data_IF_968033226263
#
_entry.id   IF_968033226263
#
_cell.length_a   1.000
_cell.length_b   1.000
_cell.length_c   1.000
_cell.angle_alpha   90.00
_cell.angle_beta   90.00
_cell.angle_gamma   90.00
#
_symmetry.space_group_name_H-M   'P 1'
#
loop_
_entity.id
_entity.type
_entity.pdbx_description
1 polymer ?
#
# COMPACT_ATOMS: atom_id res chain seq x y z
N UNK A 1 -23.02 55.44 -31.58
CA UNK A 1 -22.19 56.76 -30.99
C UNK A 1 -22.46 55.83 -29.50
N UNK A 2 -21.93 56.00 -28.33
CA UNK A 2 -21.29 56.33 -26.97
C UNK A 2 -22.55 56.35 -25.99
N UNK A 3 -22.82 55.26 -24.53
CA UNK A 3 -21.59 55.05 -24.35
C UNK A 3 -21.97 54.15 -23.26
N UNK A 4 -21.57 52.69 -22.91
CA UNK A 4 -20.85 52.24 -21.64
C UNK A 4 -21.23 52.28 -20.60
N UNK A 5 -21.81 50.56 -20.38
CA UNK A 5 -21.71 50.40 -18.95
C UNK A 5 -20.30 50.73 -17.77
N UNK A 6 -21.08 51.29 -16.39
CA UNK A 6 -19.77 51.34 -15.21
C UNK A 6 -20.25 49.69 -14.57
N UNK A 7 -19.81 48.83 -14.93
CA UNK A 7 -19.50 47.99 -13.93
C UNK A 7 -18.73 47.92 -12.79
N UNK A 8 -18.92 48.45 -12.12
CA UNK A 8 -17.77 48.62 -10.68
C UNK A 8 -17.49 47.11 -10.40
N UNK A 9 -16.58 46.83 -10.90
CA UNK A 9 -15.57 45.62 -10.40
C UNK A 9 -14.72 46.18 -9.23
N UNK A 10 -15.36 45.68 -7.98
CA UNK A 10 -14.15 45.69 -7.12
C UNK A 10 -12.90 44.32 -7.34
N UNK A 11 -12.27 45.03 -7.72
CA UNK A 11 -10.87 44.40 -8.02
C UNK A 11 -10.08 43.87 -6.83
N UNK A 12 -10.33 42.68 -5.90
CA UNK A 12 -9.69 42.35 -4.63
C UNK A 12 -8.28 42.00 -5.09
N UNK A 13 -8.29 42.69 -4.62
CA UNK A 13 -5.79 43.33 -4.59
C UNK A 13 -5.04 42.48 -4.05
N UNK A 14 -4.80 41.68 -5.12
CA UNK A 14 -3.77 40.28 -5.78
C UNK A 14 -2.73 40.27 -4.29
N UNK A 15 -3.38 38.60 -4.04
CA UNK A 15 -2.11 37.76 -3.55
C UNK A 15 -0.77 37.53 -3.94
N UNK A 16 -0.20 38.35 -4.47
CA UNK A 16 0.66 38.40 -5.71
C UNK A 16 2.39 38.77 -5.01
N UNK A 17 2.42 39.00 -3.57
CA UNK A 17 3.38 38.90 -3.15
C UNK A 17 4.20 37.78 -2.14
N UNK A 18 3.15 36.53 -2.14
CA UNK A 18 3.64 35.31 -1.37
C UNK A 18 4.70 34.97 -1.85
N UNK A 19 5.34 34.91 -2.83
CA UNK A 19 6.37 34.68 -3.17
C UNK A 19 8.08 34.87 -3.12
N UNK A 20 8.47 35.62 -2.40
CA UNK A 20 9.72 36.01 -2.37
C UNK A 20 10.13 35.15 -1.76
N UNK A 21 11.16 33.79 -2.32
CA UNK A 21 12.02 33.27 -1.85
C UNK A 21 13.50 34.07 -1.88
N UNK A 22 12.90 33.73 -0.48
CA UNK A 22 14.02 34.69 0.38
C UNK A 22 15.52 33.76 0.39
N UNK A 23 16.15 34.67 1.03
CA UNK A 23 17.82 33.95 1.55
C UNK A 23 17.65 32.21 1.87
N UNK A 24 16.87 32.13 2.19
CA UNK A 24 16.51 31.13 3.25
C UNK A 24 16.16 29.64 2.58
N UNK A 25 15.47 30.08 0.87
CA UNK A 25 14.51 29.39 0.24
C UNK A 25 13.02 28.59 1.23
N UNK A 26 12.52 29.70 1.78
CA UNK A 26 11.06 29.11 2.58
C UNK A 26 10.48 30.46 2.19
N UNK A 27 9.24 29.93 2.06
CA UNK A 27 7.67 31.67 2.23
C UNK A 27 8.17 32.18 3.37
N UNK A 28 7.97 33.65 3.17
CA UNK A 28 8.32 34.59 4.08
C UNK A 28 7.53 34.66 5.51
N UNK A 29 5.91 34.17 5.26
CA UNK A 29 5.40 33.75 6.37
C UNK A 29 5.32 32.46 7.27
N UNK A 30 6.08 31.53 6.55
CA UNK A 30 6.36 30.58 7.02
C UNK A 30 7.82 30.41 7.67
N UNK A 31 9.01 30.81 7.60
CA UNK A 31 10.05 31.67 8.33
C UNK A 31 9.49 32.32 9.26
N UNK A 32 8.86 33.62 9.23
CA UNK A 32 8.85 34.92 10.52
C UNK A 32 7.95 33.56 11.47
N UNK A 33 7.13 32.79 11.03
CA UNK A 33 6.40 31.85 12.09
C UNK A 33 7.33 30.87 12.69
N UNK A 34 8.57 30.29 12.22
CA UNK A 34 9.18 29.29 12.68
C UNK A 34 10.10 30.79 13.36
N UNK A 35 10.49 31.86 13.12
CA UNK A 35 11.92 32.96 13.62
C UNK A 35 10.58 33.45 15.22
N UNK A 36 9.64 33.70 15.07
CA UNK A 36 8.42 34.01 15.97
C UNK A 36 8.33 32.62 17.04
N UNK A 37 8.22 31.47 17.06
CA UNK A 37 8.91 29.78 17.44
C UNK A 37 10.24 29.95 18.36
N UNK A 38 11.10 30.19 17.58
CA UNK A 38 12.55 29.98 17.53
C UNK A 38 12.93 31.26 19.35
N UNK A 39 12.34 32.63 18.85
CA UNK A 39 12.46 33.84 19.35
C UNK A 39 11.59 33.29 21.08
N UNK A 40 10.55 32.70 20.58
CA UNK A 40 9.36 32.74 22.12
C UNK A 40 10.16 31.59 23.34
N UNK A 41 10.78 30.57 22.33
CA UNK A 41 11.25 29.36 22.99
C UNK A 41 13.01 29.79 23.43
N UNK A 42 14.04 30.49 22.90
CA UNK A 42 14.89 30.77 23.34
C UNK A 42 15.54 31.51 24.02
N UNK A 43 14.51 32.97 24.01
CA UNK A 43 14.27 34.25 24.49
C UNK A 43 14.27 33.15 26.52
N UNK A 44 15.25 34.09 27.24
CA UNK A 44 15.48 34.12 28.69
C UNK A 44 15.97 32.67 29.25
N UNK A 45 16.66 31.68 28.00
CA UNK A 45 17.32 30.72 28.56
C UNK A 45 18.67 30.31 27.64
N UNK A 46 18.99 30.86 26.32
CA UNK A 46 20.06 30.86 25.70
C UNK A 46 20.61 32.11 25.16
N UNK A 47 19.19 33.31 24.86
CA UNK A 47 19.41 34.23 23.96
C UNK A 47 19.37 35.57 24.69
N UNK A 48 20.39 35.94 25.55
CA UNK A 48 20.72 37.64 25.90
C UNK A 48 20.35 38.68 24.97
N UNK A 49 19.44 38.58 24.85
CA UNK A 49 18.97 40.34 23.86
C UNK A 49 19.30 41.55 24.65
N UNK A 50 20.13 42.41 24.02
CA UNK A 50 20.07 44.11 24.56
C UNK A 50 17.94 44.64 24.65
N UNK A 51 18.20 44.84 25.78
CA UNK A 51 16.70 45.81 25.89
C UNK A 51 16.36 46.07 24.74
N UNK A 52 17.18 47.44 24.06
CA UNK A 52 16.80 48.14 22.81
C UNK A 52 16.38 46.94 21.54
N UNK A 53 17.04 46.04 21.43
CA UNK A 53 17.17 44.61 20.03
C UNK A 53 16.04 44.09 20.47
N UNK A 54 15.26 44.02 22.11
CA UNK A 54 14.20 43.29 22.39
C UNK A 54 13.04 44.67 22.18
N UNK A 55 13.35 45.31 22.43
CA UNK A 55 12.05 46.20 21.51
C UNK A 55 12.01 46.74 20.67
N UNK A 56 13.28 45.99 19.38
CA UNK A 56 12.85 46.44 18.06
C UNK A 56 12.35 45.05 17.21
N UNK A 57 12.65 43.98 18.13
CA UNK A 57 12.25 42.75 17.78
C UNK A 57 10.15 42.23 18.18
N UNK A 58 9.82 43.08 19.56
CA UNK A 58 8.58 43.31 19.62
C UNK A 58 7.47 44.44 19.02
N UNK A 59 8.88 45.65 18.57
CA UNK A 59 7.85 46.13 17.49
C UNK A 59 7.76 45.77 16.21
N UNK A 60 8.82 45.19 15.14
CA UNK A 60 8.33 44.30 14.06
C UNK A 60 7.05 43.32 14.28
N UNK A 61 6.88 42.52 15.57
CA UNK A 61 6.01 41.80 15.74
C UNK A 61 4.52 42.40 15.72
N UNK A 62 4.76 43.20 16.01
CA UNK A 62 3.59 44.63 16.28
C UNK A 62 3.09 45.23 14.91
N UNK A 63 4.16 45.73 13.94
CA UNK A 63 3.54 46.12 12.88
C UNK A 63 3.18 44.72 11.80
N UNK A 64 3.63 43.43 12.05
CA UNK A 64 3.57 42.25 10.95
C UNK A 64 2.15 42.08 11.49
N UNK A 65 1.62 42.29 12.79
CA UNK A 65 0.27 41.85 12.96
C UNK A 65 -0.69 42.63 12.95
N UNK A 66 -0.49 43.79 13.09
CA UNK A 66 -1.68 45.30 12.80
C UNK A 66 -1.34 45.98 12.00
N UNK A 67 0.02 46.21 11.38
CA UNK A 67 0.64 47.38 10.71
C UNK A 67 1.15 48.55 11.58
N UNK A 68 1.35 49.74 10.69
CA UNK A 68 1.75 50.81 11.24
C UNK A 68 1.00 51.03 12.04
N UNK A 69 1.51 52.23 13.41
CA UNK A 69 0.87 52.41 14.83
C UNK A 69 -0.28 53.15 14.49
N UNK A 70 -1.27 53.19 14.85
CA UNK A 70 -2.20 54.08 15.06
C UNK A 70 -2.75 54.54 16.81
N UNK A 71 -2.16 56.05 16.86
CA UNK A 71 -2.48 56.44 17.97
C UNK A 71 -3.88 56.75 18.25
N UNK A 72 -4.86 56.89 17.31
CA UNK A 72 -6.05 57.13 18.02
C UNK A 72 -6.69 55.50 18.21
N UNK A 73 -6.31 54.57 18.34
CA UNK A 73 -6.85 53.52 18.38
C UNK A 73 -6.61 52.95 19.24
N UNK A 74 -5.31 53.49 19.79
CA UNK A 74 -4.44 52.89 20.53
C UNK A 74 -4.91 53.02 22.45
N UNK A 75 -4.98 52.04 22.93
CA UNK A 75 -5.52 52.59 24.72
C UNK A 75 -4.18 53.55 25.03
N UNK A 76 -4.41 54.35 25.76
CA UNK A 76 -3.44 55.27 26.54
C UNK A 76 -2.75 54.33 27.79
N UNK A 77 -1.45 54.79 27.44
CA UNK A 77 -0.53 54.07 28.48
C UNK A 77 -0.28 55.27 29.28
N UNK A 78 -0.20 54.17 31.10
CA UNK A 78 -0.10 54.56 32.56
C UNK A 78 1.02 55.55 32.28
N UNK A 79 0.69 56.77 33.36
CA UNK A 79 2.05 57.37 33.47
C UNK A 79 3.51 56.30 34.02
N UNK A 80 3.43 55.59 34.50
CA UNK A 80 4.42 54.47 34.73
C UNK A 80 4.85 53.46 34.32
N UNK A 81 4.18 53.41 33.12
CA UNK A 81 4.33 52.59 32.35
C UNK A 81 5.81 52.99 31.08
N UNK A 82 6.67 52.65 31.52
CA UNK A 82 7.95 53.06 30.95
C UNK A 82 8.21 51.92 30.17
N UNK A 83 8.11 50.87 30.10
CA UNK A 83 7.79 50.03 29.01
C UNK A 83 7.52 49.83 28.30
N UNK A 84 6.21 49.99 28.12
CA UNK A 84 5.11 49.83 27.77
C UNK A 84 5.00 51.40 26.33
N UNK A 85 5.53 52.49 27.07
CA UNK A 85 6.41 53.66 26.13
C UNK A 85 7.45 53.12 25.34
N UNK A 86 8.38 52.91 25.85
CA UNK A 86 9.16 52.28 24.94
C UNK A 86 9.24 51.70 24.19
N UNK A 87 8.85 50.37 24.22
CA UNK A 87 7.82 49.62 23.40
C UNK A 87 7.00 50.48 22.00
N UNK A 88 5.80 51.14 22.50
CA UNK A 88 5.43 52.18 21.76
C UNK A 88 6.08 53.41 20.63
N UNK A 89 7.47 54.00 21.17
CA UNK A 89 8.36 54.68 20.78
C UNK A 89 8.95 53.73 19.36
N UNK A 90 9.41 52.33 20.04
CA UNK A 90 10.26 51.67 19.25
C UNK A 90 9.26 51.47 17.84
N UNK A 91 8.19 50.44 17.96
CA UNK A 91 6.88 50.78 17.18
C UNK A 91 6.58 51.54 16.24
N UNK A 92 6.44 52.98 16.57
CA UNK A 92 6.37 54.16 15.72
C UNK A 92 7.73 54.45 15.21
N UNK A 93 9.11 53.89 15.22
CA UNK A 93 10.17 54.52 14.85
C UNK A 93 9.97 53.50 13.25
N UNK A 94 8.81 52.24 13.55
CA UNK A 94 9.28 51.52 12.18
C UNK A 94 8.31 52.37 10.97
N UNK A 95 7.53 53.55 11.64
CA UNK A 95 6.52 54.17 10.24
C UNK A 95 5.92 53.17 9.44
N UNK A 96 6.02 53.38 8.09
CA UNK A 96 5.06 52.66 7.41
C UNK A 96 5.15 51.58 6.64
N UNK A 97 6.51 51.15 7.05
CA UNK A 97 6.56 49.64 6.81
C UNK A 97 5.47 48.90 6.63
N UNK A 98 5.33 47.77 5.52
CA UNK A 98 4.26 46.77 5.31
C UNK A 98 4.57 45.71 6.76
N UNK A 99 3.62 45.20 6.43
CA UNK A 99 3.64 43.97 7.03
C UNK A 99 4.24 42.75 6.32
N UNK A 100 4.86 42.56 5.61
CA UNK A 100 6.02 41.77 4.82
C UNK A 100 7.28 42.56 4.95
N UNK A 101 7.58 43.53 4.96
CA UNK A 101 8.44 43.91 5.19
C UNK A 101 9.13 43.93 7.15
N UNK A 102 8.18 43.98 7.57
CA UNK A 102 8.14 43.93 9.43
C UNK A 102 8.39 42.61 9.30
N UNK A 103 7.75 41.47 8.60
CA UNK A 103 8.43 40.49 8.99
C UNK A 103 9.92 39.98 8.33
N UNK A 104 10.20 40.66 7.06
CA UNK A 104 11.82 40.24 6.60
C UNK A 104 12.35 41.13 7.55
N UNK A 105 11.92 42.50 8.40
CA UNK A 105 13.51 43.49 9.28
C UNK A 105 13.37 42.20 10.65
N UNK A 106 11.97 41.71 11.16
CA UNK A 106 12.02 40.76 12.22
C UNK A 106 13.13 39.14 11.79
N UNK A 107 12.92 38.47 10.95
CA UNK A 107 14.11 37.59 10.75
C UNK A 107 15.06 38.24 10.49
N UNK A 108 15.99 39.31 10.00
CA UNK A 108 16.91 40.34 9.34
C UNK A 108 17.88 40.16 11.04
N UNK A 109 16.99 41.08 11.78
CA UNK A 109 17.75 41.32 13.01
C UNK A 109 17.70 40.42 13.77
N UNK A 110 16.85 39.04 13.58
CA UNK A 110 16.95 37.83 14.95
C UNK A 110 17.93 37.01 14.26
N UNK A 111 18.71 37.00 12.70
CA UNK A 111 19.58 36.04 11.89
C UNK A 111 21.25 36.98 12.59
N UNK A 112 21.02 37.79 13.05
CA UNK A 112 22.03 38.97 12.94
C UNK A 112 22.34 38.80 14.57
N UNK A 113 20.89 38.52 15.37
CA UNK A 113 21.54 38.44 16.84
C UNK A 113 21.57 37.23 17.28
N UNK A 114 21.55 36.20 16.28
CA UNK A 114 21.37 34.78 16.92
C UNK A 114 22.08 34.00 15.75
N UNK A 115 23.38 33.86 15.73
CA UNK A 115 23.60 32.77 14.88
C UNK A 115 23.29 31.19 14.53
N UNK A 116 22.84 30.93 15.80
CA UNK A 116 21.98 29.47 15.88
C UNK A 116 20.77 29.44 15.58
N UNK A 117 19.84 30.52 14.80
CA UNK A 117 18.38 30.49 14.19
C UNK A 117 18.92 29.66 12.93
N UNK A 118 19.77 30.43 12.40
CA UNK A 118 20.28 29.21 10.56
C UNK A 118 19.95 27.67 10.76
N UNK A 119 21.00 27.22 11.80
CA UNK A 119 21.00 25.98 11.90
C UNK A 119 20.07 25.56 12.44
N UNK A 120 18.83 26.46 13.41
CA UNK A 120 17.42 26.12 13.58
C UNK A 120 16.72 26.10 12.50
N UNK A 121 16.92 26.92 11.92
CA UNK A 121 15.75 26.72 10.15
C UNK A 121 16.16 25.70 9.24
N UNK A 122 17.28 25.49 9.11
CA UNK A 122 18.03 24.36 8.21
C UNK A 122 17.41 23.40 8.51
N UNK A 123 17.57 22.83 10.21
CA UNK A 123 16.99 21.49 10.75
C UNK A 123 15.63 20.98 10.90
N UNK A 124 15.30 21.89 10.92
CA UNK A 124 13.49 21.83 10.85
C UNK A 124 13.39 21.73 9.24
N UNK A 125 13.91 22.21 8.50
CA UNK A 125 13.12 21.91 7.22
C UNK A 125 13.90 20.61 6.58
N UNK A 126 14.77 20.08 7.29
CA UNK A 126 15.28 18.62 7.29
C UNK A 126 14.44 17.54 7.72
N UNK A 127 13.89 17.91 9.03
CA UNK A 127 13.54 16.92 9.49
C UNK A 127 12.22 17.00 8.97
N UNK A 128 11.56 17.78 8.32
CA UNK A 128 10.32 17.81 7.80
C UNK A 128 10.34 16.93 6.37
N UNK A 129 11.53 17.01 5.44
CA UNK A 129 11.63 16.50 4.59
C UNK A 129 12.29 14.86 4.88
N UNK A 130 12.59 14.52 5.82
CA UNK A 130 12.59 12.99 6.17
C UNK A 130 11.33 12.43 6.51
N UNK A 131 10.67 13.16 7.62
CA UNK A 131 9.40 13.05 7.53
C UNK A 131 8.48 12.21 6.44
N UNK A 132 8.31 13.47 5.21
CA UNK A 132 7.77 13.45 4.09
C UNK A 132 8.11 11.93 3.54
N UNK A 133 9.64 11.83 3.41
CA UNK A 133 10.12 10.85 2.81
C UNK A 133 9.87 9.67 3.18
N UNK A 134 10.23 9.44 4.69
CA UNK A 134 9.70 8.20 5.61
C UNK A 134 8.21 7.64 5.67
N UNK A 135 6.86 8.66 5.58
CA UNK A 135 5.56 8.70 4.94
C UNK A 135 5.50 8.37 3.69
N UNK A 136 6.36 8.59 2.46
CA UNK A 136 5.90 8.14 1.13
C UNK A 136 6.55 6.76 1.07
N UNK A 137 7.62 6.31 1.84
CA UNK A 137 8.47 4.84 1.76
C UNK A 137 6.99 4.03 2.62
N UNK A 138 6.30 4.27 3.78
CA UNK A 138 5.78 3.41 4.36
C UNK A 138 3.82 3.38 3.87
N UNK A 139 4.00 4.23 3.15
CA UNK A 139 2.57 4.29 1.93
C UNK A 139 2.98 3.56 1.26
N UNK A 140 4.40 3.37 0.53
CA UNK A 140 4.77 2.38 -0.90
C UNK A 140 4.62 0.78 -0.06
N UNK A 141 5.43 0.64 0.77
CA UNK A 141 5.44 -0.02 1.42
C UNK A 141 4.07 -1.21 1.89
N UNK A 142 3.14 -0.41 2.18
CA UNK A 142 1.21 -0.62 2.90
C UNK A 142 0.92 -1.00 1.60
N UNK A 143 0.94 -0.15 0.64
CA UNK A 143 0.42 -0.60 -0.83
C UNK A 143 0.95 -1.34 -1.23
N UNK A 144 2.21 -2.27 -0.92
CA UNK A 144 2.85 -3.24 -2.02
C UNK A 144 2.31 -4.97 -0.85
N UNK A 145 2.22 -4.46 0.62
CA UNK A 145 1.70 -5.25 1.12
C UNK A 145 0.22 -6.30 0.89
N UNK A 146 -0.65 -4.86 0.88
CA UNK A 146 -1.96 -5.41 0.32
C UNK A 146 -1.90 -5.76 -0.89
N UNK A 147 -1.45 -5.08 -2.01
CA UNK A 147 -0.95 -5.61 -3.43
C UNK A 147 -0.86 -7.53 -3.43
N UNK A 148 0.54 -7.35 -2.56
CA UNK A 148 0.71 -9.37 -2.28
C UNK A 148 -0.71 -9.83 -1.97
N UNK A 149 -1.19 -9.68 -0.76
CA UNK A 149 -1.93 -10.25 -0.17
C UNK A 149 -3.43 -10.52 -0.79
N UNK A 150 -3.42 -9.70 -1.69
CA UNK A 150 -4.72 -9.70 -2.44
C UNK A 150 -4.54 -10.89 -3.51
N UNK A 151 -2.65 -10.58 -4.24
CA UNK A 151 -2.70 -11.50 -5.01
C UNK A 151 -2.39 -13.24 -4.48
N UNK A 152 -1.83 -13.45 -3.32
CA UNK A 152 -2.19 -14.79 -2.36
C UNK A 152 -3.20 -15.18 -2.04
N UNK A 153 -4.59 -14.28 -1.86
CA UNK A 153 -5.79 -15.01 -1.99
C UNK A 153 -6.00 -14.69 -3.04
N UNK A 154 -6.69 -14.50 -4.20
CA UNK A 154 -6.66 -14.90 -4.97
C UNK A 154 -5.83 -15.94 -6.16
N UNK A 155 -4.91 -16.36 -5.92
CA UNK A 155 -4.04 -17.47 -5.98
C UNK A 155 -4.89 -18.56 -5.17
N UNK A 156 -4.90 -18.06 -3.82
CA UNK A 156 -5.75 -19.31 -3.10
C UNK A 156 -6.74 -19.96 -3.50
N UNK A 157 -7.84 -18.73 -3.58
CA UNK A 157 -9.20 -18.87 -4.35
C UNK A 157 -9.05 -19.56 -5.23
N UNK A 158 -8.42 -19.23 -6.45
CA UNK A 158 -8.30 -19.86 -8.07
C UNK A 158 -7.52 -21.55 -7.50
N UNK A 159 -6.64 -22.07 -6.84
CA UNK A 159 -6.42 -23.37 -6.76
C UNK A 159 -7.68 -23.97 -5.80
N UNK A 160 -8.52 -23.33 -4.82
CA UNK A 160 -9.28 -23.98 -3.94
C UNK A 160 -10.48 -24.30 -4.87
N UNK A 161 -11.28 -23.44 -6.06
CA UNK A 161 -12.03 -23.74 -7.15
C UNK A 161 -11.80 -24.12 -7.97
N UNK A 162 -10.29 -24.85 -8.58
CA UNK A 162 -9.99 -25.92 -9.14
C UNK A 162 -10.10 -27.33 -8.19
N UNK A 163 -9.82 -27.26 -7.29
CA UNK A 163 -9.73 -28.71 -6.43
C UNK A 163 -11.25 -28.69 -6.12
N UNK A 164 -12.02 -28.00 -5.95
CA UNK A 164 -13.57 -28.18 -5.98
C UNK A 164 -14.13 -28.62 -7.25
N UNK A 165 -13.84 -28.13 -8.57
CA UNK A 165 -14.41 -28.42 -9.54
C UNK A 165 -13.43 -30.69 -9.95
N UNK A 166 -12.60 -30.02 -9.98
CA UNK A 166 -11.96 -31.49 -9.74
C UNK A 166 -12.47 -32.62 -8.63
N UNK A 167 -13.00 -32.04 -7.68
CA UNK A 167 -13.90 -33.01 -6.26
C UNK A 167 -14.95 -33.29 -7.25
N UNK A 168 -15.83 -32.53 -7.28
CA UNK A 168 -17.32 -32.44 -8.05
C UNK A 168 -17.13 -33.24 -9.03
N UNK A 169 -16.35 -33.22 -10.34
CA UNK A 169 -15.95 -34.49 -11.08
C UNK A 169 -16.05 -35.70 -11.01
N UNK A 170 -15.06 -36.46 -9.68
CA UNK A 170 -14.39 -37.13 -9.46
C UNK A 170 -15.95 -37.90 -8.55
N UNK A 171 -16.65 -37.17 -8.00
CA UNK A 171 -18.31 -37.72 -7.34
C UNK A 171 -19.23 -38.02 -8.38
N UNK A 172 -19.06 -36.85 -9.19
CA UNK A 172 -20.02 -37.37 -10.98
C UNK A 172 -19.70 -38.84 -10.94
N UNK A 173 -18.36 -39.13 -11.47
CA UNK A 173 -18.05 -39.83 -11.96
C UNK A 173 -18.28 -41.17 -11.01
N UNK A 174 -17.43 -41.21 -10.17
CA UNK A 174 -18.16 -42.72 -8.96
C UNK A 174 -19.73 -42.67 -8.55
N UNK A 175 -20.61 -41.64 -8.73
CA UNK A 175 -21.92 -41.55 -8.74
C UNK A 175 -22.63 -42.62 -9.57
N UNK A 176 -22.01 -42.35 -11.25
CA UNK A 176 -22.25 -42.63 -12.75
C UNK A 176 -21.86 -44.33 -12.58
N UNK A 177 -20.95 -44.31 -12.11
CA UNK A 177 -20.30 -45.70 -12.36
C UNK A 177 -21.18 -46.69 -10.96
N UNK A 178 -21.38 -46.31 -9.83
CA UNK A 178 -22.10 -46.98 -9.20
C UNK A 178 -23.59 -47.04 -9.31
N UNK A 179 -23.99 -46.09 -9.91
CA UNK A 179 -25.38 -46.29 -10.65
C UNK A 179 -25.55 -47.43 -11.78
N UNK A 180 -24.55 -47.45 -12.64
CA UNK A 180 -24.09 -48.99 -13.78
C UNK A 180 -24.03 -50.35 -12.89
N UNK A 181 -22.97 -50.18 -12.19
CA UNK A 181 -22.96 -51.47 -11.30
C UNK A 181 -23.95 -51.65 -10.27
N UNK A 182 -24.89 -51.00 -9.54
CA UNK A 182 -25.47 -51.23 -8.55
C UNK A 182 -26.19 -52.43 -8.59
N UNK A 183 -26.61 -52.77 -9.45
CA UNK A 183 -27.61 -54.09 -9.77
C UNK A 183 -26.99 -55.28 -9.61
N UNK A 184 -26.02 -55.66 -10.17
CA UNK A 184 -24.87 -56.18 -10.38
C UNK A 184 -24.08 -56.83 -8.96
N UNK A 185 -23.90 -55.98 -8.55
CA UNK A 185 -23.15 -55.72 -6.73
C UNK A 185 -24.10 -56.48 -5.87
N UNK A 186 -25.36 -55.69 -6.22
CA UNK A 186 -26.67 -56.29 -5.41
C UNK A 186 -26.88 -57.67 -5.32
N UNK A 187 -26.95 -57.92 -6.78
CA UNK A 187 -27.23 -59.57 -6.77
C UNK A 187 -26.34 -60.28 -6.19
N UNK A 188 -24.91 -60.38 -6.16
CA UNK A 188 -23.77 -60.72 -6.03
C UNK A 188 -24.14 -60.93 -4.50
N UNK A 189 -23.91 -59.39 -3.63
CA UNK A 189 -24.22 -59.09 -2.18
C UNK A 189 -25.48 -60.18 -1.33
N UNK A 190 -26.34 -60.04 -2.03
CA UNK A 190 -27.47 -61.03 -1.82
C UNK A 190 -27.42 -62.24 -1.72
N UNK A 191 -26.32 -62.88 -2.87
CA UNK A 191 -26.56 -64.54 -2.54
C UNK A 191 -25.14 -64.38 -1.37
N UNK A 192 -24.07 -64.07 -1.42
CA UNK A 192 -23.13 -64.04 -0.46
C UNK A 192 -24.09 -63.79 1.13
N UNK A 193 -24.55 -62.95 1.27
CA UNK A 193 -25.28 -62.71 2.88
C UNK A 193 -26.57 -62.81 2.73
N UNK A 194 -27.54 -63.46 2.38
CA UNK A 194 -28.67 -63.55 2.84
C UNK A 194 -29.13 -62.90 3.82
N UNK A 195 -29.90 -62.14 3.75
CA UNK A 195 -30.95 -61.53 5.20
C UNK A 195 -30.36 -60.58 5.66
N UNK A 196 -29.39 -60.50 5.58
CA UNK A 196 -28.19 -59.31 6.23
C UNK A 196 -28.20 -57.83 5.68
N UNK A 197 -28.65 -56.74 5.72
CA UNK A 197 -28.52 -56.00 4.71
C UNK A 197 -27.04 -54.19 5.07
N UNK A 198 -26.70 -55.51 5.97
CA UNK A 198 -25.68 -54.31 6.30
C UNK A 198 -24.54 -54.76 6.11
N UNK A 199 -24.29 -55.95 6.01
CA UNK A 199 -23.29 -56.91 5.35
C UNK A 199 -22.92 -56.26 3.88
N UNK A 200 -24.27 -56.89 3.42
CA UNK A 200 -24.48 -56.52 1.91
C UNK A 200 -23.77 -54.72 1.27
N UNK A 201 -24.45 -54.30 2.35
CA UNK A 201 -24.15 -52.95 2.26
C UNK A 201 -22.48 -52.45 2.16
N UNK A 202 -21.91 -52.96 3.04
CA UNK A 202 -20.50 -52.57 3.08
C UNK A 202 -20.04 -53.41 1.97
N UNK A 203 -20.51 -54.76 1.38
CA UNK A 203 -19.61 -55.40 0.56
C UNK A 203 -19.95 -54.61 -1.25
N UNK A 204 -20.85 -54.53 -1.20
CA UNK A 204 -21.34 -53.11 -2.78
C UNK A 204 -20.97 -52.33 -2.41
N UNK A 205 -20.09 -51.50 -1.23
CA UNK A 205 -19.31 -50.63 -1.07
C UNK A 205 -17.86 -50.89 -1.34
N UNK A 206 -17.04 -51.94 -1.14
CA UNK A 206 -16.00 -52.49 -1.48
C UNK A 206 -15.77 -52.73 -2.68
N UNK A 207 -16.98 -53.47 -3.12
CA UNK A 207 -16.97 -53.74 -4.77
C UNK A 207 -16.94 -52.63 -5.56
N UNK A 208 -17.65 -51.45 -5.34
CA UNK A 208 -17.58 -50.04 -5.86
C UNK A 208 -16.84 -49.60 -6.06
N UNK A 209 -16.09 -49.58 -4.85
CA UNK A 209 -14.43 -48.75 -4.58
C UNK A 209 -13.48 -49.53 -5.42
N UNK A 210 -13.42 -51.37 -5.55
CA UNK A 210 -12.46 -51.80 -6.41
C UNK A 210 -12.69 -51.53 -8.10
N UNK A 211 -13.99 -51.40 -8.38
CA UNK A 211 -14.40 -51.11 -9.67
C UNK A 211 -14.45 -49.98 -9.91
N UNK A 212 -13.91 -48.42 -9.08
CA UNK A 212 -13.59 -47.10 -9.78
C UNK A 212 -12.46 -47.23 -9.50
N UNK A 213 -11.45 -47.99 -8.81
CA UNK A 213 -9.98 -48.25 -8.99
C UNK A 213 -9.52 -48.64 -10.29
N UNK A 214 -10.37 -49.91 -10.65
CA UNK A 214 -10.00 -50.77 -11.89
C UNK A 214 -10.27 -50.11 -13.08
N UNK A 215 -11.43 -48.96 -13.22
CA UNK A 215 -11.65 -48.00 -14.44
C UNK A 215 -10.40 -46.94 -14.14
N UNK A 216 -10.33 -46.01 -12.85
CA UNK A 216 -9.56 -45.37 -12.86
C UNK A 216 -8.45 -45.57 -14.19
N UNK A 217 -7.17 -47.02 -13.57
CA UNK A 217 -6.37 -47.68 -14.32
C UNK A 217 -6.79 -47.88 -15.46
N UNK A 218 -7.40 -48.05 -16.25
CA UNK A 218 -7.47 -48.43 -17.30
C UNK A 218 -7.75 -47.05 -18.09
N UNK A 219 -8.35 -46.11 -17.54
CA UNK A 219 -8.40 -44.59 -18.39
C UNK A 219 -6.91 -43.96 -18.45
N UNK A 220 -6.18 -43.86 -17.08
CA UNK A 220 -4.89 -43.62 -17.08
C UNK A 220 -3.99 -44.22 -18.36
N UNK A 221 -4.39 -45.53 -18.50
CA UNK A 221 -3.88 -46.29 -19.38
C UNK A 221 -4.10 -45.92 -21.03
N UNK A 222 -5.09 -45.65 -21.49
CA UNK A 222 -5.61 -45.27 -22.49
C UNK A 222 -5.13 -43.72 -22.52
N UNK A 223 -5.53 -42.92 -21.54
CA UNK A 223 -4.63 -41.22 -21.70
C UNK A 223 -3.15 -41.41 -22.21
N UNK A 224 -2.65 -42.11 -21.51
CA UNK A 224 -1.17 -42.88 -21.77
C UNK A 224 -0.66 -43.30 -23.35
N UNK A 225 -1.85 -44.15 -23.75
CA UNK A 225 -1.21 -44.53 -25.04
C UNK A 225 -1.92 -43.90 -26.37
N UNK A 226 -2.98 -42.72 -25.90
CA UNK A 226 -3.24 -41.61 -26.73
C UNK A 226 -1.90 -40.76 -26.92
N UNK A 227 -1.98 -40.28 -25.73
CA UNK A 227 -0.24 -39.31 -25.35
C UNK A 227 0.74 -39.76 -26.59
N UNK A 228 1.14 -41.28 -26.57
CA UNK A 228 2.14 -41.18 -27.02
C UNK A 228 2.19 -41.27 -28.33
N UNK A 229 0.87 -42.16 -29.16
CA UNK A 229 0.55 -41.97 -30.34
C UNK A 229 0.11 -40.22 -30.76
N UNK A 230 -0.17 -39.69 -29.94
CA UNK A 230 0.05 -37.84 -30.60
C UNK A 230 1.56 -37.64 -30.55
N UNK A 231 1.89 -38.03 -29.50
CA UNK A 231 3.72 -37.77 -29.99
C UNK A 231 4.89 -38.46 -30.83
N UNK A 232 3.92 -39.52 -31.52
CA UNK A 232 4.97 -40.72 -32.43
C UNK A 232 3.81 -39.93 -33.82
N UNK A 233 2.76 -39.63 -34.37
CA UNK A 233 2.32 -39.21 -35.08
C UNK A 233 3.14 -37.50 -35.15
N UNK A 234 2.91 -36.32 -34.61
CA UNK A 234 3.44 -35.38 -34.25
C UNK A 234 5.07 -35.55 -34.79
N UNK A 235 5.92 -36.93 -34.58
CA UNK A 235 6.93 -36.88 -34.83
C UNK A 235 7.48 -37.26 -36.35
N UNK A 236 6.26 -38.39 -36.74
CA UNK A 236 6.09 -38.95 -38.30
C UNK A 236 5.84 -37.76 -38.84
N UNK A 237 4.99 -36.84 -38.52
CA UNK A 237 4.52 -35.84 -39.48
C UNK A 237 6.12 -34.13 -39.56
N UNK A 238 6.65 -34.29 -38.58
CA UNK A 238 8.59 -34.18 -38.95
C UNK A 238 9.28 -34.47 -39.55
N UNK A 239 9.07 -35.93 -39.69
CA UNK A 239 10.00 -36.76 -40.48
C UNK A 239 9.91 -36.64 -41.82
N UNK A 240 9.22 -36.33 -42.61
CA UNK A 240 8.46 -36.08 -43.94
C UNK A 240 9.09 -34.93 -44.47
N UNK A 241 9.38 -33.64 -43.60
CA UNK A 241 10.31 -32.52 -43.73
C UNK A 241 11.02 -32.28 -42.92
N UNK A 242 12.09 -33.14 -42.98
CA UNK A 242 14.22 -32.65 -43.03
C UNK A 242 14.94 -33.75 -42.37
N UNK A 243 15.57 -33.76 -43.11
CA UNK A 243 17.03 -34.37 -43.13
C UNK A 243 17.84 -33.68 -42.45
N UNK A 244 19.14 -33.62 -41.82
CA UNK A 244 19.98 -33.12 -41.26
C UNK A 244 19.88 -32.07 -39.78
N UNK A 245 20.48 -32.58 -38.83
CA UNK A 245 21.06 -32.06 -38.12
C UNK A 245 20.78 -31.70 -36.52
N UNK A 246 21.09 -31.94 -35.26
CA UNK A 246 20.95 -32.00 -33.99
C UNK A 246 21.43 -30.52 -33.78
N UNK A 247 20.96 -29.63 -32.73
CA UNK A 247 21.00 -30.06 -31.78
C UNK A 247 20.16 -29.43 -30.60
N UNK A 248 19.45 -29.42 -29.55
CA UNK A 248 19.18 -28.72 -28.15
C UNK A 248 18.56 -27.56 -27.77
N UNK A 249 17.24 -27.90 -27.49
CA UNK A 249 16.06 -27.32 -26.46
C UNK A 249 14.90 -28.28 -25.89
N UNK A 250 15.01 -29.23 -25.12
CA UNK A 250 14.48 -29.64 -24.51
C UNK A 250 14.01 -30.01 -22.64
N UNK A 251 13.71 -29.34 -22.18
CA UNK A 251 13.53 -29.44 -21.03
C UNK A 251 12.98 -28.17 -20.53
N UNK A 252 11.82 -28.61 -20.19
CA UNK A 252 10.87 -27.71 -19.66
C UNK A 252 9.37 -28.53 -19.66
N UNK A 253 9.19 -29.65 -20.10
CA UNK A 253 8.22 -30.07 -20.15
C UNK A 253 8.45 -31.81 -19.13
N UNK A 254 8.87 -31.92 -18.08
CA UNK A 254 8.95 -33.89 -17.88
C UNK A 254 8.28 -33.18 -16.25
N UNK A 255 8.04 -31.96 -15.62
CA UNK A 255 7.16 -32.08 -14.36
C UNK A 255 5.81 -32.43 -14.48
N UNK A 256 5.09 -32.41 -15.37
CA UNK A 256 3.80 -32.83 -15.16
C UNK A 256 3.25 -34.27 -14.95
N UNK A 257 4.49 -34.95 -15.81
CA UNK A 257 4.47 -36.58 -15.49
C UNK A 257 5.15 -36.98 -14.01
N UNK A 258 5.57 -36.32 -13.58
CA UNK A 258 5.93 -36.42 -12.13
C UNK A 258 5.34 -36.25 -11.08
N UNK A 259 4.59 -35.12 -11.09
CA UNK A 259 3.32 -34.84 -10.08
C UNK A 259 2.09 -35.57 -10.25
N UNK A 260 1.85 -36.12 -11.41
CA UNK A 260 0.92 -37.34 -11.40
C UNK A 260 0.93 -38.53 -10.79
N UNK A 261 2.25 -38.82 -10.91
CA UNK A 261 2.77 -40.56 -10.23
C UNK A 261 2.82 -39.71 -8.38
N UNK A 262 3.32 -38.71 -7.85
CA UNK A 262 3.43 -38.67 -6.80
C UNK A 262 1.88 -37.92 -6.20
N UNK A 263 1.25 -37.37 -7.05
CA UNK A 263 -0.60 -37.61 -6.15
C UNK A 263 -0.90 -38.74 -6.07
N UNK A 264 -0.87 -39.78 -7.04
CA UNK A 264 -1.48 -41.25 -6.91
C UNK A 264 -0.49 -42.14 -5.79
N UNK A 265 0.51 -41.71 -5.64
CA UNK A 265 1.40 -42.19 -4.29
C UNK A 265 0.92 -41.90 -3.28
N UNK A 266 0.43 -40.55 -2.88
CA UNK A 266 0.40 -39.55 -1.79
C UNK A 266 -1.65 -40.08 -1.88
N UNK A 267 -2.32 -40.06 -2.16
CA UNK A 267 -3.44 -40.69 -2.23
C UNK A 267 -3.99 -42.19 -2.12
N UNK A 268 -2.79 -42.91 -2.28
CA UNK A 268 -2.51 -44.25 -1.36
C UNK A 268 -2.15 -44.52 -0.36
N UNK A 269 -1.69 -43.26 0.15
CA UNK A 269 -0.90 -43.31 1.47
C UNK A 269 -2.08 -42.50 2.76
N UNK A 270 -2.76 -41.26 2.19
CA UNK A 270 -4.28 -40.87 2.98
C UNK A 270 -5.17 -41.90 3.51
N UNK A 271 -5.71 -42.90 2.23
CA UNK A 271 -6.41 -43.38 2.16
C UNK A 271 -6.30 -44.54 2.98
N UNK A 272 -5.03 -45.37 3.29
CA UNK A 272 -4.39 -46.25 4.38
C UNK A 272 -4.31 -46.20 5.92
N UNK A 273 -4.24 -44.64 5.44
CA UNK A 273 -3.82 -44.17 7.30
C UNK A 273 -5.34 -43.50 7.51
N UNK A 274 -6.17 -43.60 6.99
CA UNK A 274 -7.49 -43.20 7.80
C UNK A 274 -8.08 -44.12 8.24
N UNK A 275 -7.70 -45.65 8.21
CA UNK A 275 -8.75 -46.93 8.32
C UNK A 275 -8.03 -47.50 9.51
N UNK A 276 -7.05 -47.08 9.94
CA UNK A 276 -6.40 -47.89 10.70
C UNK A 276 -6.52 -46.79 12.81
N UNK A 277 -7.41 -45.91 12.71
CA UNK A 277 -7.19 -44.89 13.95
C UNK A 277 -9.05 -44.54 14.51
N UNK A 278 -9.56 -46.02 14.00
CA UNK A 278 -10.32 -46.25 14.69
C UNK A 278 -10.56 -47.74 15.29
N UNK A 279 -9.91 -47.54 16.61
CA UNK A 279 -9.77 -49.66 17.38
C UNK A 279 -9.93 -48.59 18.88
#
# INVERSE_FOLDING_TARGET
MISSASNVELVDGSDTEDSKILKWNLPLKELFRMACSFYKEKSGKAIHLSYEDNLKLVAFTQQAAHGPLDLANSPPLGMFDVIGKDRRIAWQHLGTITKLQAMEGFIDLLDRLCPLFKPYVEAIKKDREEKLRQAQLEEARRREQMESEKEQMAEQKRIEDEKNREELQRRQLQDALNQQTYHQFKEYAEKQFPGNPEQQAILIRQLQTEHYHQYMQQLQAQVASNYSHQMRTASDAQEELNGTDQQQQVGQQTDLVVSAKESSQLEYKEQCESDDESG
#
